data_IF_978051456045
#
_entry.id   IF_978051456045
#
_cell.length_a   1.000
_cell.length_b   1.000
_cell.length_c   1.000
_cell.angle_alpha   90.00
_cell.angle_beta   90.00
_cell.angle_gamma   90.00
#
_symmetry.space_group_name_H-M   'P 1'
#
loop_
_entity.id
_entity.type
_entity.pdbx_description
1 polymer ?
#
# COMPACT_ATOMS: atom_id res chain seq x y z
N UNK A 1 0.70 -7.46 10.04
CA UNK A 1 0.07 -7.29 8.61
C UNK A 1 -1.21 -7.52 8.47
N UNK A 2 -1.65 -7.96 9.65
CA UNK A 2 -3.34 -7.88 9.66
C UNK A 2 -4.12 -7.19 9.15
N UNK A 3 -4.00 -5.87 9.11
CA UNK A 3 -4.43 -4.82 8.04
C UNK A 3 -4.73 -4.79 7.06
N UNK A 4 -3.48 -5.25 6.44
CA UNK A 4 -3.39 -5.31 5.25
C UNK A 4 -4.08 -6.80 4.57
N UNK A 5 -4.66 -7.63 5.31
CA UNK A 5 -5.29 -8.92 5.06
C UNK A 5 -7.01 -8.44 5.22
N UNK A 6 -7.33 -7.43 6.16
CA UNK A 6 -8.53 -7.04 6.30
C UNK A 6 -8.78 -6.12 5.02
N UNK A 7 -8.04 -4.78 4.86
CA UNK A 7 -8.07 -4.29 4.13
C UNK A 7 -8.51 -4.85 2.56
N UNK A 8 -7.72 -6.36 1.97
CA UNK A 8 -7.65 -7.13 0.89
C UNK A 8 -8.88 -7.74 0.92
N UNK A 9 -9.38 -8.41 2.45
CA UNK A 9 -10.60 -8.52 2.03
C UNK A 9 -11.68 -7.97 2.33
N UNK A 10 -11.86 -6.73 2.43
CA UNK A 10 -12.90 -5.78 2.12
C UNK A 10 -12.50 -4.90 1.07
N UNK A 11 -12.11 -4.88 -0.22
CA UNK A 11 -11.64 -4.57 -1.47
C UNK A 11 -12.39 -5.78 -2.07
N UNK A 12 -12.52 -7.00 -1.99
CA UNK A 12 -12.75 -7.93 -2.78
C UNK A 12 -14.44 -7.91 -2.03
N UNK A 13 -14.81 -7.98 -1.28
CA UNK A 13 -15.84 -7.38 -0.75
C UNK A 13 -17.19 -6.31 -1.16
N UNK A 14 -15.94 -5.41 -1.99
CA UNK A 14 -16.80 -4.16 -2.40
C UNK A 14 -16.92 -4.30 -3.24
N UNK A 15 -15.89 -5.43 -4.02
CA UNK A 15 -16.22 -5.53 -5.62
C UNK A 15 -17.55 -6.78 -5.88
N UNK A 16 -17.91 -7.50 -5.17
CA UNK A 16 -18.51 -8.27 -5.17
C UNK A 16 -20.05 -8.16 -5.05
N UNK A 17 -19.96 -7.01 -4.12
CA UNK A 17 -21.49 -6.45 -3.21
C UNK A 17 -21.76 -5.29 -3.17
N UNK A 18 -20.49 -4.38 -3.27
CA UNK A 18 -20.53 -2.94 -3.41
C UNK A 18 -20.85 -2.26 -4.50
N UNK A 19 -21.54 -2.69 -5.17
CA UNK A 19 -21.68 -2.13 -6.82
C UNK A 19 -23.29 -1.36 -6.29
N UNK A 20 -24.12 -1.76 -5.77
CA UNK A 20 -25.28 -1.69 -5.74
C UNK A 20 -25.31 -0.36 -4.91
N UNK A 21 -24.82 -0.53 -3.42
CA UNK A 21 -24.99 0.90 -2.75
C UNK A 21 -24.28 1.45 -3.30
N UNK A 22 -23.29 1.30 -3.92
CA UNK A 22 -22.36 2.97 -4.42
C UNK A 22 -23.02 3.71 -5.73
N UNK A 23 -24.14 2.61 -6.34
CA UNK A 23 -24.56 3.09 -7.47
C UNK A 23 -25.55 3.68 -7.13
N UNK A 24 -26.03 3.42 -5.79
CA UNK A 24 -27.71 4.29 -5.65
C UNK A 24 -27.11 5.68 -4.68
N UNK A 25 -26.05 5.70 -4.17
CA UNK A 25 -25.38 6.98 -3.64
C UNK A 25 -25.31 7.73 -5.06
N UNK A 26 -24.36 6.90 -6.06
CA UNK A 26 -23.95 8.08 -7.20
C UNK A 26 -25.10 8.55 -7.82
N UNK A 27 -26.28 7.73 -7.66
CA UNK A 27 -27.90 8.02 -8.35
C UNK A 27 -28.40 9.46 -7.46
N UNK A 28 -28.31 9.48 -5.79
CA UNK A 28 -28.68 10.42 -4.95
C UNK A 28 -28.13 11.62 -5.43
N UNK A 29 -26.49 11.37 -5.07
CA UNK A 29 -25.59 12.38 -5.72
C UNK A 29 -25.64 13.61 -7.05
N UNK A 30 -26.16 12.60 -8.29
CA UNK A 30 -26.54 12.94 -9.75
C UNK A 30 -27.52 13.55 -9.63
N UNK A 31 -28.75 13.65 -8.73
CA UNK A 31 -30.04 14.13 -8.68
C UNK A 31 -29.99 15.42 -8.03
N UNK A 32 -29.08 15.61 -6.98
CA UNK A 32 -28.85 16.80 -6.07
C UNK A 32 -27.74 17.79 -6.94
N UNK A 33 -27.23 16.91 -7.58
CA UNK A 33 -26.36 18.21 -8.31
C UNK A 33 -27.24 18.25 -10.09
N UNK A 34 -28.25 18.17 -10.08
CA UNK A 34 -28.74 18.17 -11.61
C UNK A 34 -28.11 17.06 -12.59
N UNK A 35 -27.01 16.34 -12.47
CA UNK A 35 -26.34 15.35 -12.85
C UNK A 35 -27.31 14.40 -13.97
N UNK A 36 -27.41 14.71 -15.45
CA UNK A 36 -28.41 13.74 -16.32
C UNK A 36 -27.84 12.69 -15.87
N UNK A 37 -28.11 11.66 -15.70
CA UNK A 37 -27.94 10.06 -15.89
C UNK A 37 -27.98 9.40 -16.86
N UNK A 38 -26.75 8.83 -17.30
CA UNK A 38 -27.21 7.65 -18.55
C UNK A 38 -28.64 6.49 -18.20
N UNK A 39 -28.98 6.64 -19.57
CA UNK A 39 -29.90 5.27 -19.49
C UNK A 39 -28.80 3.80 -19.07
N UNK A 40 -28.78 2.90 -18.25
CA UNK A 40 -28.11 1.94 -17.88
C UNK A 40 -28.25 1.15 -19.36
N UNK A 41 -29.01 0.75 -19.96
CA UNK A 41 -29.52 -0.32 -20.60
C UNK A 41 -29.19 0.06 -22.19
N UNK A 42 -28.59 1.25 -22.24
CA UNK A 42 -27.99 2.17 -23.55
C UNK A 42 -26.88 2.07 -24.09
N UNK A 43 -26.73 1.49 -25.58
CA UNK A 43 -25.52 0.63 -26.03
C UNK A 43 -24.48 1.92 -26.08
N UNK A 44 -22.92 1.72 -25.11
CA UNK A 44 -21.91 2.12 -25.55
C UNK A 44 -20.74 1.41 -26.50
N UNK A 45 -20.52 2.23 -27.12
CA UNK A 45 -18.89 1.57 -27.89
C UNK A 45 -18.09 1.36 -26.70
N UNK A 46 -17.64 0.00 -26.64
CA UNK A 46 -16.11 -0.52 -25.91
C UNK A 46 -14.98 0.17 -26.20
N UNK A 47 -14.37 1.51 -25.77
CA UNK A 47 -12.49 2.17 -26.10
C UNK A 47 -11.82 1.37 -25.51
N UNK A 48 -10.87 0.91 -26.19
CA UNK A 48 -9.55 0.63 -25.56
C UNK A 48 -9.12 -0.73 -25.91
N UNK A 49 -9.90 -1.70 -26.70
CA UNK A 49 -8.91 -2.77 -26.72
C UNK A 49 -9.39 -2.89 -28.37
N UNK A 50 -8.11 -3.69 -28.73
CA UNK A 50 -7.20 -3.94 -30.11
C UNK A 50 -8.53 -3.09 -31.48
N UNK A 51 -7.70 -3.12 -32.49
CA UNK A 51 -8.37 -2.74 -34.01
C UNK A 51 -9.09 -3.27 -34.60
N UNK A 52 -9.15 -4.35 -33.87
CA UNK A 52 -9.70 -5.84 -34.36
C UNK A 52 -11.27 -5.92 -33.55
N UNK A 53 -11.52 -4.98 -32.22
CA UNK A 53 -12.93 -5.46 -31.92
C UNK A 53 -13.71 -4.30 -31.93
N UNK A 54 -13.66 -2.65 -32.85
CA UNK A 54 -14.40 -1.88 -33.62
C UNK A 54 -15.80 -2.14 -33.85
N UNK A 55 -16.32 -2.42 -32.97
CA UNK A 55 -18.02 -2.34 -32.70
C UNK A 55 -18.84 -3.21 -31.78
N UNK A 56 -17.64 -3.56 -30.59
CA UNK A 56 -18.50 -4.62 -29.64
C UNK A 56 -19.10 -3.49 -28.93
N UNK A 57 -20.60 -3.47 -28.23
CA UNK A 57 -21.44 -2.57 -28.13
C UNK A 57 -21.59 -3.25 -26.48
N UNK A 58 -21.30 -2.11 -25.52
CA UNK A 58 -21.69 -2.35 -24.11
C UNK A 58 -22.63 -2.07 -24.09
N UNK A 59 -23.32 -2.35 -22.26
CA UNK A 59 -24.28 -1.63 -22.09
C UNK A 59 -23.27 -0.47 -20.96
N UNK A 60 -23.75 0.78 -20.69
CA UNK A 60 -23.43 1.42 -19.86
C UNK A 60 -23.32 0.88 -18.92
N UNK A 61 -24.05 0.18 -18.10
CA UNK A 61 -23.82 -0.50 -16.62
C UNK A 61 -22.62 -1.46 -16.96
N UNK A 62 -22.14 -2.20 -17.88
CA UNK A 62 -21.04 -2.79 -18.10
C UNK A 62 -20.11 -1.96 -17.81
N UNK A 63 -20.21 -0.79 -18.84
CA UNK A 63 -19.05 0.32 -18.65
C UNK A 63 -18.41 0.81 -17.24
N UNK A 64 -19.97 1.19 -16.51
CA UNK A 64 -19.23 1.35 -15.13
C UNK A 64 -18.82 0.78 -14.49
N UNK A 65 -20.13 -0.50 -14.46
CA UNK A 65 -19.64 -1.50 -13.13
C UNK A 65 -18.12 -2.35 -13.62
N UNK A 66 -18.10 -2.75 -15.05
CA UNK A 66 -17.40 -3.50 -15.08
C UNK A 66 -15.73 -2.99 -15.78
N UNK A 67 -15.99 -1.76 -16.51
CA UNK A 67 -14.67 -1.26 -17.33
C UNK A 67 -14.51 -0.23 -16.33
N UNK A 68 -14.63 0.32 -15.00
CA UNK A 68 -14.48 1.37 -14.14
C UNK A 68 -14.42 0.70 -12.83
N UNK A 69 -15.15 0.44 -12.58
CA UNK A 69 -15.56 -0.12 -10.41
C UNK A 69 -14.75 -1.18 -10.50
N UNK A 70 -14.78 -2.34 -10.81
CA UNK A 70 -13.86 -3.51 -11.47
C UNK A 70 -12.40 -3.43 -11.30
N UNK A 71 -12.27 -2.66 -12.32
CA UNK A 71 -11.11 -2.28 -12.97
C UNK A 71 -10.21 -1.44 -11.85
N UNK A 72 -10.54 -0.64 -11.04
CA UNK A 72 -10.37 0.11 -9.87
C UNK A 72 -9.87 -0.32 -8.98
N UNK A 73 -10.48 -1.11 -8.38
CA UNK A 73 -10.91 -2.51 -7.44
C UNK A 73 -9.74 -2.98 -7.83
N UNK A 74 -9.56 -3.71 -8.80
CA UNK A 74 -8.84 -4.54 -9.48
C UNK A 74 -7.07 -4.13 -9.24
N UNK A 75 -7.35 -3.44 -10.14
CA UNK A 75 -6.25 -2.09 -9.88
C UNK A 75 -5.40 -1.49 -8.72
N UNK A 76 -6.50 -1.49 -7.36
CA UNK A 76 -5.84 -1.14 -6.36
C UNK A 76 -5.25 -2.42 -6.05
N UNK A 77 -5.93 -3.53 -5.58
CA UNK A 77 -5.55 -4.91 -4.99
C UNK A 77 -3.93 -5.32 -5.62
N UNK A 78 -3.99 -5.05 -6.98
CA UNK A 78 -2.63 -5.73 -7.92
C UNK A 78 -1.55 -4.47 -6.96
N UNK A 79 -1.94 -3.46 -7.33
CA UNK A 79 -0.74 -2.23 -6.65
C UNK A 79 -0.34 -2.78 -5.36
N UNK A 80 -1.44 -3.24 -4.48
CA UNK A 80 -1.35 -3.42 -2.96
C UNK A 80 -0.63 -4.93 -3.09
N UNK A 81 -0.31 -5.60 -4.00
CA UNK A 81 0.15 -7.06 -3.93
C UNK A 81 1.45 -6.84 -4.16
N UNK A 82 1.62 -5.90 -5.28
CA UNK A 82 3.48 -5.38 -5.39
C UNK A 82 3.80 -5.00 -4.48
N UNK A 83 3.62 -4.00 -3.79
CA UNK A 83 4.02 -3.28 -3.23
C UNK A 83 4.19 -3.61 -1.57
N UNK A 84 3.40 -4.32 -1.19
CA UNK A 84 3.15 -5.15 -0.09
C UNK A 84 3.44 -6.56 -0.27
N UNK A 85 4.42 -6.79 -1.03
CA UNK A 85 5.12 -8.24 -0.85
C UNK A 85 5.74 -9.15 0.16
N UNK A 86 5.85 -10.01 0.26
CA UNK A 86 6.54 -11.10 1.79
C UNK A 86 8.15 -9.83 1.92
N UNK A 87 8.51 -9.68 0.79
CA UNK A 87 10.12 -9.28 1.59
C UNK A 87 9.56 -7.39 1.54
N UNK A 88 8.81 -6.61 0.77
CA UNK A 88 8.63 -5.26 1.09
C UNK A 88 8.01 -4.97 2.34
N UNK A 89 7.60 -6.08 2.55
CA UNK A 89 6.61 -6.35 3.84
C UNK A 89 7.43 -6.32 5.67
N UNK A 90 8.56 -7.46 4.92
CA UNK A 90 9.68 -7.60 6.23
C UNK A 90 10.50 -5.97 6.43
N UNK A 91 10.73 -5.88 5.04
CA UNK A 91 11.49 -4.60 4.86
C UNK A 91 10.86 -3.68 5.96
N UNK A 92 9.30 -3.29 5.71
CA UNK A 92 8.51 -2.24 6.64
C UNK A 92 9.10 -2.81 7.94
N UNK A 93 8.60 -3.77 8.34
CA UNK A 93 9.12 -4.28 9.87
C UNK A 93 9.87 -4.23 10.24
N UNK A 94 10.87 -4.65 9.33
CA UNK A 94 12.78 -3.94 9.84
C UNK A 94 12.91 -2.97 10.37
N UNK A 95 12.15 -1.93 9.22
CA UNK A 95 12.52 -0.52 9.23
C UNK A 95 11.73 0.26 10.50
N UNK A 96 10.88 -0.30 10.76
CA UNK A 96 9.95 0.38 12.31
C UNK A 96 10.86 -0.37 13.46
N UNK A 97 11.60 -0.77 13.40
CA UNK A 97 12.59 -0.53 14.41
C UNK A 97 13.64 0.00 14.57
N UNK A 98 13.84 1.58 13.88
CA UNK A 98 14.46 2.35 14.07
C UNK A 98 13.75 3.35 14.32
N UNK A 99 12.67 3.45 14.88
CA UNK A 99 11.50 4.61 15.40
C UNK A 99 11.99 5.06 16.43
N UNK A 100 12.82 6.37 16.32
CA UNK A 100 13.07 7.10 17.79
C UNK A 100 12.34 7.23 18.56
N UNK A 101 11.19 7.48 18.59
CA UNK A 101 10.15 7.60 19.87
C UNK A 101 10.49 6.29 20.79
N UNK A 102 10.37 7.07 21.83
CA UNK A 102 10.03 6.54 23.78
C UNK A 102 11.45 5.59 23.44
N UNK A 103 12.51 6.83 23.21
CA UNK A 103 14.43 6.42 23.10
C UNK A 103 14.28 4.96 22.20
N UNK A 104 13.97 4.92 21.51
CA UNK A 104 13.76 3.35 20.47
C UNK A 104 13.47 2.28 20.88
N UNK A 105 12.52 2.64 21.36
CA UNK A 105 11.38 1.09 22.56
C UNK A 105 11.55 -0.13 21.57
N UNK A 106 10.78 -0.01 20.13
CA UNK A 106 10.98 -0.99 19.31
C UNK A 106 12.29 -1.67 18.60
N UNK A 107 13.77 -0.94 19.15
CA UNK A 107 14.98 -1.63 18.36
C UNK A 107 14.89 -3.12 18.87
N UNK A 108 14.84 -3.42 17.37
CA UNK A 108 15.39 -5.32 17.39
C UNK A 108 16.59 -5.32 16.35
N UNK A 109 17.56 -5.90 17.28
CA UNK A 109 19.30 -6.10 16.37
C UNK A 109 18.38 -6.71 15.45
N UNK A 110 17.99 -8.42 15.52
CA UNK A 110 18.07 -9.04 15.07
C UNK A 110 17.58 -8.99 13.91
N UNK A 111 16.04 -8.06 13.82
CA UNK A 111 15.07 -7.78 12.77
C UNK A 111 16.34 -6.86 11.40
N UNK A 112 17.07 -5.62 12.18
CA UNK A 112 18.57 -4.95 11.00
C UNK A 112 19.28 -6.12 11.05
N UNK A 113 19.76 -7.11 11.71
CA UNK A 113 20.33 -8.16 10.67
C UNK A 113 19.74 -8.32 9.56
N UNK A 114 18.29 -8.96 9.88
CA UNK A 114 17.43 -9.63 8.23
C UNK A 114 17.88 -8.34 7.27
N UNK A 115 17.21 -7.55 7.51
CA UNK A 115 17.59 -5.96 6.92
C UNK A 115 18.82 -6.26 5.97
N UNK A 116 19.60 -5.96 6.43
CA UNK A 116 21.18 -6.23 5.75
C UNK A 116 21.59 -7.58 4.66
N UNK A 117 20.67 -8.73 5.28
CA UNK A 117 20.47 -9.82 4.17
C UNK A 117 19.45 -9.67 3.55
N UNK A 118 18.77 -8.66 3.52
CA UNK A 118 17.98 -8.80 2.05
C UNK A 118 18.22 -7.97 1.40
N UNK A 119 19.62 -7.32 1.99
CA UNK A 119 19.95 -6.16 0.92
C UNK A 119 21.67 -6.96 0.69
N UNK A 120 22.09 -7.83 0.75
CA UNK A 120 22.81 -9.14 0.92
C UNK A 120 24.32 -8.53 -0.01
N UNK A 121 23.31 -7.59 -1.21
CA UNK A 121 24.36 -7.32 -2.50
C UNK A 121 25.51 -6.17 -2.03
N UNK A 122 24.73 -5.16 -0.46
CA UNK A 122 25.06 -3.96 -0.33
C UNK A 122 26.20 -4.40 1.14
N UNK A 123 26.65 -5.29 1.08
CA UNK A 123 26.99 -5.70 2.63
C UNK A 123 28.04 -6.78 1.95
N UNK A 124 29.27 -6.74 3.01
CA UNK A 124 30.60 -7.87 2.71
C UNK A 124 30.15 -8.89 3.49
N UNK A 125 31.09 -10.16 3.53
CA UNK A 125 30.67 -10.73 4.66
C UNK A 125 31.52 -10.51 5.79
N UNK A 126 32.41 -9.58 5.81
CA UNK A 126 32.88 -8.90 7.28
C UNK A 126 31.74 -8.15 7.56
N UNK A 127 30.78 -7.09 6.86
CA UNK A 127 29.90 -6.01 7.11
C UNK A 127 28.83 -7.11 8.10
N UNK A 128 28.37 -8.18 7.45
CA UNK A 128 27.33 -8.90 8.23
C UNK A 128 28.15 -9.83 9.83
N UNK A 129 29.14 -9.87 9.09
CA UNK A 129 29.52 -10.69 10.55
C UNK A 129 29.57 -9.42 11.87
N UNK A 130 29.99 -8.49 11.49
CA UNK A 130 30.20 -7.50 12.13
C UNK A 130 28.72 -6.28 12.88
N UNK A 131 28.21 -6.54 12.35
CA UNK A 131 26.69 -5.68 12.11
C UNK A 131 25.43 -6.05 12.88
N UNK A 132 25.62 -7.08 13.53
CA UNK A 132 25.30 -6.83 15.25
C UNK A 132 25.75 -6.09 16.45
N UNK A 133 27.48 -6.36 16.14
CA UNK A 133 28.00 -6.03 17.40
C UNK A 133 27.99 -4.31 17.20
N UNK A 134 27.63 -3.63 16.03
CA UNK A 134 27.84 -2.47 15.84
C UNK A 134 26.53 -1.72 16.04
N UNK A 135 25.28 -2.56 15.72
CA UNK A 135 24.11 -2.47 15.91
C UNK A 135 23.83 -1.91 17.33
N UNK A 136 24.30 -3.10 18.24
CA UNK A 136 24.14 -3.06 19.76
C UNK A 136 24.87 -1.75 20.23
N UNK A 137 26.30 -1.26 19.64
CA UNK A 137 26.66 -0.35 20.16
C UNK A 137 26.10 1.29 19.76
N UNK A 138 25.31 1.33 18.32
CA UNK A 138 24.67 2.10 18.12
C UNK A 138 23.77 2.44 18.81
N UNK A 139 22.58 1.58 19.48
CA UNK A 139 21.52 1.52 20.29
C UNK A 139 22.63 1.99 22.04
N UNK A 140 23.30 1.80 21.96
CA UNK A 140 23.58 2.24 23.57
C UNK A 140 24.00 3.28 22.77
N UNK A 141 24.85 4.34 21.96
CA UNK A 141 24.66 5.20 21.78
C UNK A 141 23.89 6.30 21.66
N UNK A 142 22.85 6.21 20.91
CA UNK A 142 21.78 6.83 20.50
C UNK A 142 20.96 6.87 22.15
N UNK A 143 20.84 6.24 22.59
CA UNK A 143 19.86 5.64 24.27
C UNK A 143 20.32 6.85 25.27
N UNK A 144 21.97 6.80 24.86
CA UNK A 144 22.64 7.83 25.95
C UNK A 144 22.72 8.97 25.51
N UNK A 145 22.77 9.47 24.57
CA UNK A 145 22.97 10.81 23.89
C UNK A 145 21.41 11.55 23.98
N UNK A 146 21.86 12.78 24.40
CA UNK A 146 20.73 13.86 25.61
C UNK A 146 20.00 14.24 23.63
N UNK A 147 20.88 14.30 22.45
CA UNK A 147 20.30 15.08 21.44
C UNK A 147 19.38 14.05 20.75
N UNK A 148 18.93 12.68 21.26
CA UNK A 148 18.31 11.57 20.13
C UNK A 148 16.96 11.27 21.39
N UNK A 149 17.50 12.32 22.88
CA UNK A 149 15.86 12.54 23.83
C UNK A 149 14.86 13.03 23.32
N UNK A 150 13.69 12.51 23.09
CA UNK A 150 12.60 13.27 22.67
C UNK A 150 12.56 13.34 21.47
N UNK A 151 13.27 12.80 20.46
CA UNK A 151 13.12 12.72 18.89
C UNK A 151 11.91 12.12 18.13
N UNK A 152 11.71 12.58 17.46
CA UNK A 152 10.09 11.78 16.66
C UNK A 152 10.43 11.43 15.68
N UNK A 153 11.05 12.07 14.65
CA UNK A 153 11.46 11.48 13.70
C UNK A 153 13.45 11.97 13.17
N UNK A 154 13.97 11.05 12.57
CA UNK A 154 15.54 11.10 11.87
C UNK A 154 15.87 12.47 11.32
N UNK A 155 14.41 12.81 10.80
CA UNK A 155 14.50 14.18 9.89
C UNK A 155 15.05 15.75 11.35
N UNK A 156 13.85 15.60 12.01
CA UNK A 156 14.66 16.39 13.28
C UNK A 156 16.10 16.72 13.72
N UNK A 157 16.98 15.57 13.34
CA UNK A 157 18.59 15.56 13.76
C UNK A 157 18.96 16.51 12.98
N UNK A 158 18.36 17.13 11.40
CA UNK A 158 19.13 17.55 10.47
C UNK A 158 19.40 18.81 10.61
N UNK A 159 18.28 19.66 11.52
CA UNK A 159 17.96 21.06 11.95
C UNK A 159 19.14 21.52 12.34
#
# INVERSE_FOLDING_TARGET
>A
MSLLVDVKARLVDLRSNGWEELFAEVKTFCDAKKIEIPSMNAPRPRWGRSRQEKGIMVTEEHHYRVDTFYAAVDAINTEMDHRFNEVSSDLLVCFSCLDPRNSFSKFNVDKLVQLARIYDADFSGDDLSNIKDQLQTFIHHVRRVDDFTGCIDFGSLLS
#
